data_IF_646654342116
#
_entry.id   IF_646654342116
#
_cell.length_a   1.000
_cell.length_b   1.000
_cell.length_c   1.000
_cell.angle_alpha   90.00
_cell.angle_beta   90.00
_cell.angle_gamma   90.00
#
_symmetry.space_group_name_H-M   'P 1'
#
loop_
_entity.id
_entity.type
_entity.pdbx_description
1 polymer ?
#
# COMPACT_ATOMS: atom_id res chain seq x y z
N UNK A 1 5.31 -19.98 6.65
CA UNK A 1 4.66 -20.03 5.69
C UNK A 1 4.14 -18.80 5.52
N UNK A 2 4.09 -17.47 4.77
CA UNK A 2 3.66 -16.32 4.72
C UNK A 2 2.20 -16.49 3.96
N UNK A 3 1.73 -15.62 4.96
CA UNK A 3 -0.03 -15.85 4.76
C UNK A 3 -0.63 -14.56 4.33
N UNK A 4 -1.21 -13.93 3.08
CA UNK A 4 -1.83 -13.18 2.30
C UNK A 4 -2.66 -12.60 3.64
N UNK A 5 -2.39 -11.53 3.76
CA UNK A 5 -3.30 -10.50 4.51
C UNK A 5 -4.42 -10.04 3.62
N UNK A 6 -3.84 -9.27 3.20
CA UNK A 6 -4.61 -8.60 2.34
C UNK A 6 -4.16 -7.88 0.69
N UNK A 7 -5.07 -7.96 -0.52
CA UNK A 7 -4.67 -7.85 -1.75
C UNK A 7 -5.39 -6.61 -1.99
N UNK A 8 -4.48 -5.44 -2.87
CA UNK A 8 -4.83 -3.94 -3.13
C UNK A 8 -4.87 -4.27 -4.39
N UNK A 9 -5.67 -3.86 -5.92
CA UNK A 9 -5.40 -3.84 -7.33
C UNK A 9 -5.82 -2.30 -7.32
N UNK A 10 -4.52 -1.81 -8.53
CA UNK A 10 -4.85 -0.99 -9.05
C UNK A 10 -5.41 -0.42 -10.24
N UNK A 11 -6.38 -0.10 -10.45
CA UNK A 11 -7.43 -0.10 -11.98
C UNK A 11 -7.76 1.61 -12.31
N UNK A 12 -7.40 1.67 -13.35
CA UNK A 12 -7.62 3.20 -14.23
C UNK A 12 -6.90 4.05 -13.07
N UNK A 13 -6.26 4.12 -12.18
CA UNK A 13 -5.44 5.22 -11.58
C UNK A 13 -6.39 5.17 -10.28
N UNK A 14 -6.43 4.24 -9.96
CA UNK A 14 -7.20 3.93 -8.36
C UNK A 14 -6.88 2.66 -7.92
N UNK A 15 -6.69 2.81 -6.37
CA UNK A 15 -6.81 1.45 -5.46
C UNK A 15 -8.03 1.43 -4.74
N UNK A 16 -7.93 -0.33 -5.05
CA UNK A 16 -9.26 -1.09 -4.82
C UNK A 16 -8.69 -2.32 -3.91
N UNK A 17 -9.33 -2.48 -2.69
CA UNK A 17 -8.91 -3.66 -2.27
C UNK A 17 -9.55 -4.95 -2.88
N UNK A 18 -9.30 -5.81 -2.97
CA UNK A 18 -9.91 -7.02 -3.24
C UNK A 18 -9.55 -7.98 -2.68
N UNK A 19 -8.88 -7.83 -1.63
CA UNK A 19 -9.49 -9.48 -0.57
C UNK A 19 -8.51 -8.71 0.38
N UNK A 20 -9.07 -9.15 1.94
CA UNK A 20 -8.51 -9.00 2.96
C UNK A 20 -9.22 -7.46 3.69
N UNK A 21 -8.73 -6.86 4.12
CA UNK A 21 -9.04 -5.70 4.98
C UNK A 21 -7.36 -4.92 4.94
N UNK A 22 -7.37 -3.91 4.37
CA UNK A 22 -6.19 -2.87 4.52
C UNK A 22 -6.81 -1.44 4.93
N UNK A 23 -6.17 -1.05 5.88
CA UNK A 23 -6.38 0.68 6.53
C UNK A 23 -6.75 1.33 5.21
N UNK A 24 -7.71 1.91 5.57
CA UNK A 24 -8.48 3.42 4.48
C UNK A 24 -7.34 4.54 4.67
N UNK A 25 -6.42 4.60 5.52
CA UNK A 25 -5.13 5.55 5.15
C UNK A 25 -4.41 5.60 4.20
N UNK A 26 -3.72 3.79 4.09
CA UNK A 26 -3.38 3.06 3.35
C UNK A 26 -3.77 3.37 1.66
N UNK A 27 -4.81 2.68 1.88
CA UNK A 27 -5.97 2.72 0.38
C UNK A 27 -5.84 4.30 -0.17
N UNK A 28 -6.29 5.51 0.57
CA UNK A 28 -6.33 6.64 0.47
C UNK A 28 -4.44 7.35 0.03
N UNK A 29 -3.64 6.54 0.76
CA UNK A 29 -2.19 6.93 0.18
C UNK A 29 -1.55 6.31 -0.97
N UNK A 30 -2.56 5.08 -1.49
CA UNK A 30 -1.95 4.16 -2.70
C UNK A 30 -2.57 4.83 -3.80
N UNK A 31 -3.76 5.85 -3.84
CA UNK A 31 -4.53 6.66 -4.60
C UNK A 31 -3.91 7.75 -4.90
N UNK A 32 -3.19 8.76 -3.93
CA UNK A 32 -2.82 9.94 -4.40
C UNK A 32 -1.16 9.11 -5.06
N UNK A 33 -0.68 8.22 -4.66
CA UNK A 33 0.65 8.04 -5.46
C UNK A 33 0.42 7.00 -6.57
N UNK A 34 -0.69 6.60 -6.45
CA UNK A 34 -1.20 6.24 -8.21
C UNK A 34 -1.43 7.65 -9.08
N UNK A 35 -2.04 8.46 -8.98
CA UNK A 35 -1.72 9.95 -9.23
C UNK A 35 -0.61 10.62 -9.59
N UNK A 36 0.47 10.26 -8.37
CA UNK A 36 1.77 10.86 -8.66
C UNK A 36 2.69 10.42 -9.25
N UNK A 37 2.46 8.68 -9.65
CA UNK A 37 3.74 8.43 -10.44
C UNK A 37 2.94 7.57 -11.69
N UNK A 38 1.69 7.98 -11.71
CA UNK A 38 0.79 7.75 -13.28
C UNK A 38 1.03 5.73 -13.35
N UNK A 39 0.25 5.28 -12.16
CA UNK A 39 -0.02 4.17 -11.87
C UNK A 39 -1.90 3.81 -12.30
N UNK A 40 -1.80 3.23 -14.16
CA UNK A 40 -2.98 3.15 -13.99
C UNK A 40 -3.40 1.74 -13.85
N UNK A 41 -2.42 0.59 -13.59
CA UNK A 41 -2.79 -0.58 -13.44
C UNK A 41 -1.74 -1.15 -12.43
N UNK A 42 -1.96 -2.56 -11.56
CA UNK A 42 -1.11 -3.18 -11.12
C UNK A 42 -1.92 -4.13 -9.54
N UNK A 43 -0.85 -4.46 -8.84
CA UNK A 43 -1.31 -5.52 -7.68
C UNK A 43 -0.58 -5.34 -6.73
N UNK A 44 -0.94 -5.01 -5.13
CA UNK A 44 0.31 -4.86 -4.38
C UNK A 44 -0.39 -5.58 -2.91
N UNK A 45 0.44 -6.74 -2.76
CA UNK A 45 0.24 -7.76 -2.32
C UNK A 45 0.49 -7.65 -0.65
N UNK A 46 -0.15 -7.31 0.70
CA UNK A 46 0.36 -8.13 1.98
C UNK A 46 0.36 -8.95 3.03
N UNK A 47 1.45 -9.53 2.57
CA UNK A 47 1.96 -10.96 3.21
C UNK A 47 2.47 -10.85 4.82
N UNK A 48 2.21 -11.90 5.26
CA UNK A 48 2.70 -11.69 7.04
C UNK A 48 2.86 -13.06 7.07
N UNK A 49 3.82 -13.41 7.97
CA UNK A 49 4.12 -14.08 8.85
C UNK A 49 4.97 -13.88 10.37
N UNK A 50 4.05 -14.01 11.03
CA UNK A 50 3.82 -13.90 12.58
C UNK A 50 3.96 -11.97 12.81
N UNK A 51 5.51 -12.14 13.52
CA UNK A 51 5.70 -10.76 13.45
C UNK A 51 5.81 -9.85 12.09
N UNK A 52 6.82 -10.57 11.41
CA UNK A 52 7.38 -9.73 10.01
C UNK A 52 5.88 -9.95 8.83
N UNK A 53 5.79 -8.77 8.13
CA UNK A 53 5.00 -8.59 6.83
C UNK A 53 5.60 -7.88 5.71
N UNK A 54 5.21 -8.17 4.56
CA UNK A 54 6.28 -7.60 3.44
C UNK A 54 4.69 -7.34 2.40
N UNK A 55 5.29 -6.09 1.54
CA UNK A 55 4.84 -5.69 0.84
C UNK A 55 5.10 -6.85 -0.47
N UNK A 56 4.56 -6.93 -1.81
CA UNK A 56 4.78 -7.77 -2.69
C UNK A 56 4.01 -7.24 -3.70
N UNK A 57 5.04 -6.43 -5.02
CA UNK A 57 4.26 -5.44 -5.60
C UNK A 57 4.46 -6.16 -7.28
N UNK A 58 3.12 -5.76 -8.04
CA UNK A 58 3.06 -6.75 -9.48
C UNK A 58 4.27 -6.09 -10.27
N UNK A 59 4.70 -6.49 -11.61
CA UNK A 59 5.79 -6.01 -12.88
C UNK A 59 4.97 -4.78 -12.98
N UNK A 60 3.62 -4.15 -13.45
CA UNK A 60 3.13 -3.23 -13.44
C UNK A 60 3.28 -2.14 -12.54
N UNK A 61 3.61 -2.03 -11.28
CA UNK A 61 3.67 -1.15 -10.23
C UNK A 61 5.39 -0.44 -10.97
N UNK A 62 5.54 0.49 -11.28
CA UNK A 62 7.07 1.16 -11.88
C UNK A 62 7.60 1.23 -10.04
N UNK A 63 8.92 0.71 -10.33
CA UNK A 63 9.84 0.88 -9.06
C UNK A 63 10.33 1.97 -8.14
N UNK A 64 10.00 3.30 -8.61
CA UNK A 64 9.86 4.23 -8.06
C UNK A 64 8.46 4.53 -7.67
N UNK A 65 7.08 4.21 -7.35
CA UNK A 65 6.69 4.10 -6.56
C UNK A 65 6.67 2.89 -5.41
N UNK A 66 7.78 1.83 -5.35
CA UNK A 66 7.68 1.22 -4.28
C UNK A 66 8.22 1.71 -2.98
N UNK A 67 9.19 2.65 -3.14
CA UNK A 67 9.50 2.91 -1.81
C UNK A 67 8.52 4.03 -1.00
N UNK A 68 7.38 5.42 -1.92
CA UNK A 68 6.56 5.74 -1.63
C UNK A 68 5.53 4.77 -1.01
N UNK A 69 4.61 3.70 -1.10
CA UNK A 69 4.14 2.59 -0.82
C UNK A 69 4.46 1.85 0.53
N UNK A 70 5.91 2.20 0.17
CA UNK A 70 6.11 1.73 1.62
C UNK A 70 6.30 2.04 2.78
N UNK A 71 6.61 3.31 2.28
CA UNK A 71 6.59 4.41 3.40
C UNK A 71 5.40 4.90 3.96
N UNK A 72 4.32 4.49 3.55
CA UNK A 72 2.55 4.76 3.70
C UNK A 72 1.88 3.67 3.98
N UNK A 73 2.34 3.07 4.24
CA UNK A 73 2.54 1.19 4.67
C UNK A 73 3.13 1.40 6.06
N UNK A 74 1.83 1.29 7.04
CA UNK A 74 2.35 0.86 8.44
C UNK A 74 2.08 -0.76 9.07
N UNK A 75 3.34 -1.62 9.06
CA UNK A 75 3.46 -2.71 9.91
C UNK A 75 2.26 -2.91 10.84
N UNK A 76 1.28 -3.75 11.31
CA UNK A 76 0.83 -3.91 12.33
C UNK A 76 1.52 -3.53 14.05
N UNK A 77 3.24 -3.68 13.94
CA UNK A 77 3.32 -3.25 15.30
C UNK A 77 4.46 -2.60 15.10
N UNK A 78 4.01 -0.94 15.28
CA UNK A 78 4.68 -0.17 15.71
C UNK A 78 3.94 1.50 15.52
N UNK A 79 4.57 2.38 16.57
CA UNK A 79 3.24 3.47 16.78
C UNK A 79 4.08 4.20 15.72
N UNK A 80 3.36 4.51 14.73
CA UNK A 80 3.90 5.58 13.43
C UNK A 80 3.41 7.25 13.97
N UNK A 81 4.38 7.87 14.80
CA UNK A 81 4.00 8.86 14.66
C UNK A 81 3.61 9.57 13.38
N UNK A 82 2.27 10.08 13.73
CA UNK A 82 1.11 11.10 13.02
C UNK A 82 1.76 12.40 12.37
N UNK A 83 2.38 12.01 10.75
CA UNK A 83 2.62 13.29 10.27
C UNK A 83 1.24 13.57 9.43
N UNK A 84 0.53 14.48 10.53
CA UNK A 84 -0.40 15.58 10.65
C UNK A 84 -0.13 17.02 9.63
N UNK A 85 -0.58 16.43 8.66
CA UNK A 85 -0.66 17.46 7.56
C UNK A 85 -1.39 18.64 8.28
N UNK A 86 -0.86 19.56 9.13
CA UNK A 86 -1.15 21.04 9.48
C UNK A 86 -1.80 21.67 8.33
N UNK A 87 -3.20 21.70 8.48
CA UNK A 87 -3.80 22.66 7.57
C UNK A 87 -4.29 23.56 8.74
N UNK A 88 -3.47 25.05 8.10
CA UNK A 88 -3.97 26.39 9.08
C UNK A 88 -5.36 26.76 8.64
#
# INVERSE_FOLDING_TARGET
MYKTRFVVKFKQGRAEVVRGHAPNGFISACNDIARLYGIDDGRVECQTRGSKARLKFSKEIPERAHQPIRNVWTPPTSPTRGGSRARG
#
